data_IF_233235084478
#
_entry.id   IF_233235084478
#
_cell.length_a   1.000
_cell.length_b   1.000
_cell.length_c   1.000
_cell.angle_alpha   90.00
_cell.angle_beta   90.00
_cell.angle_gamma   90.00
#
_symmetry.space_group_name_H-M   'P 1'
#
loop_
_entity.id
_entity.type
_entity.pdbx_description
1 polymer ?
#
# COMPACT_ATOMS: atom_id res chain seq x y z
N UNK A 1 -1.80 25.51 17.39
CA UNK A 1 -1.95 23.82 16.65
C UNK A 1 -1.27 23.41 15.88
N UNK A 2 -0.85 22.03 15.80
CA UNK A 2 0.31 21.80 14.18
C UNK A 2 -0.70 21.82 12.90
N UNK A 3 -2.15 22.46 13.20
CA UNK A 3 -3.15 22.39 12.09
C UNK A 3 -3.57 23.70 11.67
N UNK A 4 -3.22 24.67 12.36
CA UNK A 4 -3.75 26.58 12.45
C UNK A 4 -4.03 26.86 11.10
N UNK A 5 -3.74 26.32 10.40
CA UNK A 5 -3.26 27.61 9.25
C UNK A 5 -5.19 26.68 8.91
N UNK A 6 -5.43 25.69 8.87
CA UNK A 6 -7.14 25.62 8.78
C UNK A 6 -8.12 26.20 9.31
N UNK A 7 -8.00 26.65 10.55
CA UNK A 7 -9.15 28.22 11.46
C UNK A 7 -8.01 29.21 10.53
N UNK A 8 -7.12 29.37 10.23
CA UNK A 8 -6.56 30.89 9.36
C UNK A 8 -7.48 31.12 8.03
N UNK A 9 -7.45 30.11 7.51
CA UNK A 9 -8.19 29.88 6.28
C UNK A 9 -9.92 29.58 6.45
N UNK A 10 -10.54 29.46 7.31
CA UNK A 10 -11.76 28.67 7.67
C UNK A 10 -12.02 27.53 7.43
N UNK A 11 -11.21 26.51 7.07
CA UNK A 11 -11.83 25.74 6.24
C UNK A 11 -11.41 24.34 7.19
N UNK A 12 -11.94 23.23 7.16
CA UNK A 12 -12.37 22.08 7.18
C UNK A 12 -11.99 20.95 6.89
N UNK A 13 -11.12 19.95 6.68
CA UNK A 13 -10.05 19.23 5.86
C UNK A 13 -10.97 17.73 6.39
N UNK A 14 -11.62 16.78 5.24
CA UNK A 14 -12.11 15.70 5.42
C UNK A 14 -12.03 14.55 4.26
N UNK A 15 -10.98 14.90 3.58
CA UNK A 15 -10.42 14.24 2.17
C UNK A 15 -9.40 13.22 3.05
N UNK A 16 -9.10 12.78 4.32
CA UNK A 16 -8.18 11.64 4.66
C UNK A 16 -7.95 10.19 3.86
N UNK A 17 -9.11 10.21 3.16
CA UNK A 17 -9.23 9.01 2.13
C UNK A 17 -8.36 9.13 0.60
N UNK A 18 -7.47 10.85 0.32
CA UNK A 18 -7.13 11.19 -0.59
C UNK A 18 -5.72 11.27 -0.20
N UNK A 19 -5.38 11.45 1.41
CA UNK A 19 -4.15 12.38 1.93
C UNK A 19 -4.14 12.66 3.01
N UNK A 20 -3.35 12.40 3.72
CA UNK A 20 -3.31 12.92 5.21
C UNK A 20 -2.81 14.28 4.89
N UNK A 21 -3.18 15.05 5.99
CA UNK A 21 -2.69 16.86 6.43
C UNK A 21 -1.58 16.71 6.68
N UNK A 22 -0.25 17.77 6.17
CA UNK A 22 0.43 18.11 7.10
C UNK A 22 0.97 18.02 8.07
N UNK A 23 1.71 18.01 9.32
CA UNK A 23 1.57 18.95 10.21
C UNK A 23 2.57 20.00 10.17
N UNK A 24 2.27 21.37 10.82
CA UNK A 24 2.78 21.89 10.65
C UNK A 24 4.82 22.07 11.61
N UNK A 25 4.62 20.78 12.33
CA UNK A 25 5.95 20.54 12.35
C UNK A 25 6.75 19.75 11.58
N UNK A 26 5.88 19.39 10.55
CA UNK A 26 6.84 18.17 9.78
C UNK A 26 7.36 19.26 8.52
N UNK A 27 7.08 20.38 8.47
CA UNK A 27 7.24 21.29 8.16
C UNK A 27 8.77 22.11 8.25
N UNK A 28 8.45 22.64 9.76
CA UNK A 28 9.77 23.32 10.25
C UNK A 28 10.63 22.37 10.17
N UNK A 29 10.74 20.88 10.92
CA UNK A 29 11.68 19.77 10.76
C UNK A 29 12.39 19.48 9.31
N UNK A 30 11.38 19.43 7.85
CA UNK A 30 12.23 19.68 6.90
C UNK A 30 13.22 20.58 6.32
N UNK A 31 12.85 21.81 6.91
CA UNK A 31 13.24 23.70 6.90
C UNK A 31 14.44 22.93 7.94
N UNK A 32 14.29 22.75 8.80
CA UNK A 32 15.70 23.05 9.75
C UNK A 32 16.76 21.63 9.07
N UNK A 33 16.15 20.49 8.95
CA UNK A 33 16.97 20.25 8.29
C UNK A 33 18.20 19.95 6.85
N UNK A 34 17.43 20.74 6.34
CA UNK A 34 17.49 21.05 5.34
C UNK A 34 18.91 22.70 5.55
N UNK A 35 18.53 23.29 5.99
CA UNK A 35 19.21 24.51 6.38
C UNK A 35 20.53 24.16 7.29
N UNK A 36 20.41 23.34 8.56
CA UNK A 36 21.56 22.38 8.92
C UNK A 36 22.45 21.70 8.30
N UNK A 37 22.13 21.04 7.03
CA UNK A 37 22.87 20.19 6.58
C UNK A 37 23.05 20.06 4.74
N UNK A 38 24.22 19.52 4.75
CA UNK A 38 24.59 18.95 3.01
C UNK A 38 24.68 17.63 2.57
N UNK A 39 23.71 17.75 1.95
CA UNK A 39 23.14 16.14 1.35
C UNK A 39 23.72 16.16 -0.21
N UNK A 40 23.70 14.90 -0.27
CA UNK A 40 24.37 14.34 -1.76
C UNK A 40 23.71 13.04 -2.28
N UNK A 41 24.35 12.73 -3.16
CA UNK A 41 24.12 11.61 -3.84
C UNK A 41 24.37 10.30 -2.84
N UNK A 42 22.74 9.65 -2.10
CA UNK A 42 23.46 8.26 -1.29
C UNK A 42 24.72 7.30 -1.92
N UNK A 43 25.23 6.47 -0.52
CA UNK A 43 25.92 5.50 -1.46
C UNK A 43 27.19 5.90 -2.46
N UNK A 44 28.01 6.58 -1.23
CA UNK A 44 29.83 7.41 -1.75
C UNK A 44 29.83 7.66 -0.68
N UNK A 45 31.29 7.40 -0.47
CA UNK A 45 31.84 7.82 0.43
C UNK A 45 32.35 9.90 0.65
N UNK A 46 31.87 10.41 0.28
CA UNK A 46 31.71 11.63 0.55
C UNK A 46 30.97 12.35 1.91
N UNK A 47 31.66 13.59 2.62
CA UNK A 47 30.50 13.61 3.80
C UNK A 47 29.06 13.79 3.30
N UNK A 48 28.66 14.83 2.34
CA UNK A 48 27.13 14.57 2.05
C UNK A 48 26.59 13.42 1.38
N UNK A 49 27.43 12.52 1.00
CA UNK A 49 26.73 10.85 0.60
C UNK A 49 26.50 10.39 1.54
N UNK A 50 27.43 10.37 3.04
CA UNK A 50 27.09 9.57 4.08
C UNK A 50 25.98 10.26 4.70
N UNK A 51 25.81 11.63 5.22
CA UNK A 51 24.82 12.15 5.40
C UNK A 51 23.19 11.64 4.97
N UNK A 52 23.12 11.77 3.91
CA UNK A 52 22.16 11.16 3.18
C UNK A 52 21.86 9.46 3.27
N UNK A 53 23.06 8.71 3.45
CA UNK A 53 22.89 7.08 3.36
C UNK A 53 22.29 6.97 4.72
N UNK A 54 22.95 7.83 5.91
CA UNK A 54 22.64 7.84 7.39
C UNK A 54 20.92 7.91 7.45
N UNK A 55 20.56 9.09 6.56
CA UNK A 55 19.04 9.54 7.10
C UNK A 55 18.38 8.32 6.54
N UNK A 56 18.28 7.83 5.61
CA UNK A 56 18.01 6.86 4.24
C UNK A 56 17.58 5.95 5.48
N UNK A 57 18.90 5.03 5.64
CA UNK A 57 19.27 3.89 6.73
C UNK A 57 17.98 3.94 8.22
N UNK A 58 18.02 5.31 8.69
CA UNK A 58 17.39 5.60 9.71
C UNK A 58 15.91 5.43 9.99
N UNK A 59 15.45 6.24 8.35
CA UNK A 59 14.38 5.69 8.04
C UNK A 59 13.56 4.22 7.69
N UNK A 60 14.65 3.87 6.83
CA UNK A 60 14.30 2.08 6.55
C UNK A 60 13.92 1.02 8.29
N UNK A 61 15.24 1.68 8.96
CA UNK A 61 15.09 1.05 10.34
C UNK A 61 13.69 1.49 11.19
N UNK A 62 13.40 3.03 10.98
CA UNK A 62 11.85 3.53 11.70
C UNK A 62 11.09 2.56 11.20
N UNK A 63 10.82 2.17 9.99
CA UNK A 63 9.75 2.01 9.45
C UNK A 63 9.80 0.50 9.74
N UNK A 64 11.03 -0.65 9.30
CA UNK A 64 10.61 -1.41 10.63
C UNK A 64 10.45 -2.00 11.69
N UNK A 65 10.83 -1.46 12.55
CA UNK A 65 10.43 -0.97 13.82
C UNK A 65 9.09 -0.68 13.84
N UNK A 66 7.94 0.19 13.30
CA UNK A 66 6.97 0.84 13.74
C UNK A 66 6.00 -0.56 13.12
N UNK A 67 6.34 -1.00 12.12
CA UNK A 67 5.52 -2.71 11.92
C UNK A 67 5.74 -4.01 12.30
N UNK A 68 6.91 -3.92 13.52
CA UNK A 68 7.40 -5.26 14.51
C UNK A 68 7.84 -6.20 13.11
N UNK A 69 8.67 -5.94 12.04
CA UNK A 69 9.04 -6.08 11.16
C UNK A 69 10.49 -6.59 11.22
N UNK A 70 11.35 -7.74 11.89
CA UNK A 70 12.83 -8.25 12.17
C UNK A 70 13.48 -7.85 11.03
N UNK A 71 14.74 -6.99 10.67
CA UNK A 71 15.40 -6.83 9.93
C UNK A 71 16.27 -7.69 9.20
N UNK A 72 16.27 -9.44 10.01
CA UNK A 72 16.82 -10.61 9.75
C UNK A 72 15.82 -11.43 8.47
N UNK A 73 14.22 -10.99 8.91
CA UNK A 73 13.14 -11.22 7.63
C UNK A 73 12.95 -10.68 6.78
N UNK A 74 12.53 -9.35 6.90
CA UNK A 74 12.21 -8.10 6.21
C UNK A 74 12.99 -6.85 5.92
N UNK A 75 13.01 -6.75 4.36
CA UNK A 75 13.55 -5.56 4.05
C UNK A 75 12.80 -4.22 3.72
N UNK A 76 12.85 -3.28 3.87
CA UNK A 76 11.97 -1.59 3.96
C UNK A 76 12.40 -1.21 2.16
N UNK A 77 11.74 -1.23 1.40
CA UNK A 77 12.07 -0.84 -0.06
C UNK A 77 11.05 0.51 -0.75
N UNK A 78 11.69 1.93 -0.33
CA UNK A 78 11.11 2.90 -1.02
C UNK A 78 10.77 2.91 -2.41
N UNK A 79 9.84 3.70 -2.58
CA UNK A 79 8.85 3.73 -4.02
C UNK A 79 8.03 4.96 -3.99
N UNK A 80 8.47 5.64 -4.99
CA UNK A 80 8.02 6.99 -5.22
C UNK A 80 6.55 7.05 -5.21
N UNK A 81 5.92 6.41 -4.85
CA UNK A 81 4.13 6.22 -3.86
C UNK A 81 3.76 4.92 -3.83
N UNK A 82 2.61 4.29 -3.62
CA UNK A 82 1.91 3.04 -3.12
C UNK A 82 1.95 2.46 -4.53
N UNK A 83 1.23 3.07 -5.53
CA UNK A 83 1.05 2.53 -6.97
C UNK A 83 2.70 1.44 -7.18
N UNK A 84 3.58 2.74 -7.02
CA UNK A 84 4.55 2.16 -7.37
C UNK A 84 5.02 1.00 -6.76
N UNK A 85 4.76 0.80 -5.32
CA UNK A 85 5.01 -0.15 -4.91
C UNK A 85 4.42 -1.48 -5.29
N UNK A 86 2.93 -1.07 -5.53
CA UNK A 86 2.22 -2.27 -5.99
C UNK A 86 2.40 -2.67 -7.44
N UNK A 87 2.76 -1.92 -7.98
CA UNK A 87 3.57 -2.52 -9.28
C UNK A 87 4.35 -3.66 -9.15
N UNK A 88 5.87 -3.09 -8.38
CA UNK A 88 7.00 -4.13 -8.32
C UNK A 88 6.12 -5.52 -7.79
N UNK A 89 5.19 -5.87 -6.59
CA UNK A 89 4.20 -7.28 -6.18
C UNK A 89 3.69 -7.25 -7.78
N UNK A 90 3.15 -6.77 -8.31
CA UNK A 90 2.46 -7.60 -9.69
C UNK A 90 3.59 -7.83 -10.55
N UNK A 91 4.72 -7.65 -11.01
CA UNK A 91 5.16 -7.56 -11.52
C UNK A 91 6.54 -9.12 -11.35
N UNK A 92 6.59 -8.99 -9.97
CA UNK A 92 7.15 -10.17 -9.11
C UNK A 92 6.36 -11.33 -9.06
N UNK A 93 5.09 -10.94 -8.68
CA UNK A 93 4.83 -11.81 -8.79
C UNK A 93 4.50 -13.42 -9.54
N UNK A 94 4.35 -14.67 -9.02
CA UNK A 94 5.16 -15.82 -9.88
C UNK A 94 3.85 -16.38 -10.57
N UNK A 95 2.47 -15.08 -10.89
CA UNK A 95 1.74 -15.92 -12.21
C UNK A 95 2.01 -17.02 -12.96
N UNK A 96 1.55 -17.84 -13.26
CA UNK A 96 1.26 -19.26 -14.39
C UNK A 96 0.00 -18.95 -14.92
N UNK A 97 -0.22 -19.53 -16.24
CA UNK A 97 -1.60 -20.00 -17.01
C UNK A 97 -2.24 -21.27 -15.87
N UNK A 98 -3.24 -20.64 -15.87
CA UNK A 98 -4.52 -20.96 -15.02
C UNK A 98 -4.35 -20.56 -13.52
N UNK A 99 -3.67 -19.85 -12.96
CA UNK A 99 -3.35 -19.22 -11.73
C UNK A 99 -4.41 -18.03 -11.47
N UNK A 100 -5.18 -17.75 -10.12
CA UNK A 100 -6.47 -17.27 -10.29
C UNK A 100 -5.78 -15.46 -9.39
N UNK A 101 -5.75 -14.61 -10.28
CA UNK A 101 -6.11 -13.34 -9.45
C UNK A 101 -7.72 -12.47 -8.83
N UNK A 102 -7.90 -13.27 -7.68
CA UNK A 102 -8.88 -12.35 -7.12
C UNK A 102 -9.08 -11.28 -6.11
N UNK A 103 -10.27 -10.45 -6.71
CA UNK A 103 -10.23 -8.87 -6.15
C UNK A 103 -11.34 -8.41 -5.99
N UNK A 104 -11.60 -7.44 -4.80
CA UNK A 104 -12.82 -6.59 -4.42
C UNK A 104 -12.70 -5.64 -5.65
N UNK A 105 -14.14 -5.16 -6.32
CA UNK A 105 -14.48 -4.58 -7.00
C UNK A 105 -14.30 -3.19 -6.66
N UNK A 106 -14.28 -2.72 -5.14
CA UNK A 106 -14.19 -1.36 -5.07
C UNK A 106 -12.67 -1.51 -4.63
N UNK A 107 -11.56 -1.88 -5.23
CA UNK A 107 -10.22 -1.94 -4.88
C UNK A 107 -10.14 -0.25 -5.91
N UNK A 108 -8.79 0.29 -5.08
CA UNK A 108 -8.17 1.39 -5.43
C UNK A 108 -7.59 0.77 -7.02
N UNK A 109 -7.49 1.96 -7.94
CA UNK A 109 -7.32 1.95 -9.37
C UNK A 109 -5.56 1.19 -9.46
N UNK A 110 -4.57 1.25 -8.39
CA UNK A 110 -3.16 0.94 -8.27
C UNK A 110 -3.17 -0.79 -8.40
N UNK A 111 -4.08 -1.35 -6.96
CA UNK A 111 -4.65 -2.55 -7.17
C UNK A 111 -5.48 -2.87 -8.56
N UNK A 112 -6.32 -2.52 -9.08
CA UNK A 112 -6.94 -2.95 -10.52
C UNK A 112 -5.90 -3.00 -11.19
N UNK A 113 -4.55 -2.63 -11.55
CA UNK A 113 -3.36 -2.47 -12.16
C UNK A 113 -2.54 -3.83 -12.24
N UNK A 114 -2.77 -4.23 -11.10
CA UNK A 114 -2.04 -5.94 -11.03
C UNK A 114 -3.07 -6.70 -11.97
N UNK A 115 -3.95 -6.76 -12.20
CA UNK A 115 -4.57 -7.71 -12.73
C UNK A 115 -4.31 -7.68 -14.34
N UNK A 116 -3.79 -6.57 -14.98
CA UNK A 116 -3.01 -6.76 -16.42
C UNK A 116 -1.47 -7.50 -16.54
N UNK A 117 -0.71 -7.82 -14.88
CA UNK A 117 -0.04 -8.28 -15.06
C UNK A 117 0.01 -9.97 -14.53
N UNK A 118 -1.28 -10.28 -14.19
CA UNK A 118 -2.25 -11.36 -14.27
C UNK A 118 -2.31 -12.01 -15.64
N UNK A 119 -2.98 -11.07 -16.57
CA UNK A 119 -3.71 -11.46 -17.54
C UNK A 119 -2.02 -12.05 -18.74
N UNK A 120 -1.47 -11.18 -18.25
CA UNK A 120 -0.41 -11.06 -19.46
C UNK A 120 0.60 -12.82 -19.12
N UNK A 121 0.36 -13.28 -17.78
CA UNK A 121 1.04 -14.21 -17.49
C UNK A 121 -0.26 -15.66 -17.75
N UNK A 122 -1.24 -15.07 -18.11
CA UNK A 122 -2.46 -16.01 -18.60
C UNK A 122 -3.06 -16.80 -17.28
N UNK A 123 -3.32 -16.20 -16.43
CA UNK A 123 -3.73 -15.89 -15.01
C UNK A 123 -5.30 -15.61 -15.14
N UNK A 124 -5.99 -16.32 -14.50
CA UNK A 124 -7.21 -15.42 -14.17
C UNK A 124 -7.71 -14.69 -13.46
N UNK A 125 -8.66 -13.64 -13.73
CA UNK A 125 -9.16 -12.35 -13.18
C UNK A 125 -10.61 -12.04 -12.60
N UNK A 126 -11.12 -12.47 -11.59
CA UNK A 126 -12.01 -12.10 -10.82
C UNK A 126 -12.26 -11.39 -9.82
N UNK A 127 -13.67 -11.03 -10.44
CA UNK A 127 -13.93 -9.33 -9.13
C UNK A 127 -14.98 -10.01 -8.84
N UNK A 128 -14.60 -9.60 -7.56
CA UNK A 128 -16.02 -10.05 -6.13
C UNK A 128 -16.88 -8.59 -6.22
N UNK A 129 -17.99 -8.73 -6.86
CA UNK A 129 -19.06 -7.06 -6.63
C UNK A 129 -19.40 -7.11 -5.28
N UNK A 130 -19.64 -5.17 -5.46
CA UNK A 130 -19.83 -4.83 -4.01
C UNK A 130 -21.39 -5.27 -4.72
N UNK A 131 -22.75 -4.76 -3.28
CA UNK A 131 -24.17 -5.21 -3.51
C UNK A 131 -25.01 -4.06 -3.10
N UNK A 132 -25.42 -3.12 -3.38
CA UNK A 132 -26.10 -2.01 -2.92
C UNK A 132 -27.67 -2.66 -1.82
N UNK A 133 -27.79 -1.80 -1.35
CA UNK A 133 -27.62 -0.37 -0.92
C UNK A 133 -26.17 0.23 -0.24
N UNK A 134 -25.85 -1.21 0.82
CA UNK A 134 -24.85 -1.11 1.65
C UNK A 134 -23.23 -0.57 1.18
N UNK A 135 -23.15 -1.05 -0.21
CA UNK A 135 -21.74 -1.16 -0.86
C UNK A 135 -20.91 -1.93 -0.40
N UNK A 136 -21.34 -3.44 0.44
CA UNK A 136 -20.40 -4.25 0.65
C UNK A 136 -20.29 -5.32 -0.25
N UNK A 137 -19.11 -6.03 -0.32
CA UNK A 137 -18.48 -7.23 -1.23
C UNK A 137 -19.90 -8.49 -1.08
N UNK A 138 -20.17 -8.98 -1.43
CA UNK A 138 -20.75 -10.11 -1.64
C UNK A 138 -20.09 -10.91 -1.12
N UNK A 139 -20.20 -11.10 -0.05
CA UNK A 139 -19.12 -12.46 0.75
C UNK A 139 -19.80 -13.88 0.58
N UNK A 140 -20.86 -14.13 -0.12
CA UNK A 140 -20.97 -15.63 -0.54
C UNK A 140 -20.59 -15.97 -2.20
N UNK A 141 -20.32 -14.86 -2.54
CA UNK A 141 -19.33 -14.80 -3.75
C UNK A 141 -17.75 -15.20 -3.18
N UNK A 142 -17.52 -14.26 -2.38
CA UNK A 142 -16.22 -13.93 -2.15
C UNK A 142 -16.01 -15.24 -1.59
N UNK A 143 -16.68 -15.79 -0.18
CA UNK A 143 -16.56 -17.43 0.13
C UNK A 143 -16.15 -18.74 -1.61
N UNK A 144 -17.37 -18.64 -2.08
CA UNK A 144 -17.43 -19.48 -3.27
C UNK A 144 -16.39 -19.31 -3.98
N UNK A 145 -15.53 -18.15 -4.13
CA UNK A 145 -14.30 -18.02 -5.05
C UNK A 145 -12.99 -18.27 -4.20
N UNK A 146 -12.93 -18.24 -2.82
CA UNK A 146 -11.95 -18.31 -2.20
C UNK A 146 -11.82 -19.99 -1.99
N UNK A 147 -12.73 -20.89 -1.66
CA UNK A 147 -12.91 -22.29 -1.55
C UNK A 147 -13.08 -22.75 -2.88
N UNK A 148 -12.55 -22.43 -4.25
CA UNK A 148 -12.15 -22.72 -5.23
C UNK A 148 -10.78 -22.89 -5.68
N UNK A 149 -9.98 -23.67 -4.18
CA UNK A 149 -9.00 -23.97 -4.82
C UNK A 149 -7.95 -24.42 -5.89
N UNK A 150 -7.19 -24.02 -6.55
CA UNK A 150 -6.02 -24.58 -7.42
C UNK A 150 -5.13 -25.04 -6.55
N UNK A 151 -4.58 -26.61 -6.87
CA UNK A 151 -3.97 -26.95 -6.20
C UNK A 151 -2.59 -26.99 -7.59
N UNK A 152 -1.46 -26.14 -6.30
CA UNK A 152 0.31 -26.05 -6.79
C UNK A 152 -0.14 -24.46 -7.81
N UNK A 153 -1.10 -23.74 -7.67
CA UNK A 153 -0.95 -22.52 -8.49
C UNK A 153 -0.65 -21.53 -7.21
N UNK A 154 -0.04 -20.08 -8.14
CA UNK A 154 0.07 -19.18 -7.09
C UNK A 154 -0.92 -18.06 -7.06
N UNK A 155 -1.98 -18.24 -6.50
CA UNK A 155 -3.16 -17.42 -6.21
C UNK A 155 -3.12 -15.89 -5.65
N UNK A 156 -3.52 -15.13 -5.73
CA UNK A 156 -3.39 -13.59 -5.15
C UNK A 156 -5.16 -13.67 -5.46
N UNK A 157 -5.34 -13.01 -3.51
CA UNK A 157 -6.67 -12.31 -3.12
C UNK A 157 -6.09 -10.63 -3.26
N UNK A 158 -7.01 -9.97 -3.11
CA UNK A 158 -6.53 -8.39 -3.45
C UNK A 158 -8.06 -7.68 -2.72
N UNK A 159 -8.07 -7.15 -1.62
CA UNK A 159 -9.44 -5.96 -1.17
C UNK A 159 -8.63 -4.93 -0.62
N UNK A 160 -9.31 -4.16 -0.18
CA UNK A 160 -9.12 -2.73 0.57
C UNK A 160 -9.32 -3.25 2.28
N UNK A 161 -8.89 -2.85 2.73
CA UNK A 161 -9.11 -2.84 4.88
C UNK A 161 -10.32 -1.71 4.54
N UNK A 162 -10.30 -0.80 3.77
CA UNK A 162 -11.09 0.30 3.81
C UNK A 162 -11.47 0.76 2.43
N UNK A 163 -12.55 0.84 1.96
CA UNK A 163 -13.09 1.47 0.47
C UNK A 163 -12.85 2.82 0.13
N UNK A 164 -11.84 3.00 -0.42
CA UNK A 164 -11.98 4.68 -0.20
C UNK A 164 -13.16 5.44 -1.43
N UNK A 165 -13.77 4.48 -2.50
CA UNK A 165 -15.04 4.98 -2.73
C UNK A 165 -15.78 5.51 -1.70
N UNK A 166 -15.93 4.05 -0.88
CA UNK A 166 -17.59 4.31 -0.28
C UNK A 166 -17.34 4.31 1.25
N UNK A 167 -16.29 3.81 1.88
CA UNK A 167 -15.65 4.38 3.41
C UNK A 167 -16.10 3.00 3.97
N UNK A 168 -16.95 1.92 3.40
CA UNK A 168 -16.73 1.07 4.11
C UNK A 168 -15.98 0.16 4.11
N UNK A 169 -16.10 -0.18 5.78
CA UNK A 169 -14.30 -1.03 5.81
C UNK A 169 -14.85 -2.65 6.14
N UNK A 170 -13.87 -3.40 5.09
CA UNK A 170 -13.68 -5.26 5.10
C UNK A 170 -13.36 -5.97 6.67
N UNK A 171 -13.79 -7.12 6.52
CA UNK A 171 -13.22 -7.69 7.65
C UNK A 171 -11.49 -8.28 7.35
N UNK A 172 -10.90 -7.67 8.51
CA UNK A 172 -9.48 -8.13 8.17
C UNK A 172 -9.76 -9.61 8.83
N UNK A 173 -9.85 -10.93 8.80
CA UNK A 173 -10.17 -11.64 9.54
C UNK A 173 -10.19 -12.70 7.50
N UNK A 174 -10.79 -12.14 6.88
CA UNK A 174 -11.02 -12.98 4.97
C UNK A 174 -9.15 -12.85 4.62
N UNK A 175 -8.04 -12.16 5.51
CA UNK A 175 -6.54 -12.61 4.91
C UNK A 175 -6.25 -13.88 5.26
N UNK A 176 -7.03 -14.70 6.55
CA UNK A 176 -6.76 -15.57 6.91
C UNK A 176 -7.37 -16.63 6.64
N UNK A 177 -8.98 -16.50 6.23
CA UNK A 177 -9.47 -17.14 5.28
C UNK A 177 -9.16 -17.63 4.01
N UNK A 178 -8.64 -16.65 3.41
CA UNK A 178 -7.60 -16.50 2.36
C UNK A 178 -6.67 -17.61 1.96
N UNK A 179 -5.93 -17.57 3.39
CA UNK A 179 -4.99 -18.23 3.56
C UNK A 179 -4.85 -19.67 4.35
N UNK A 180 -5.82 -20.17 4.40
CA UNK A 180 -6.62 -21.55 5.02
C UNK A 180 -6.94 -22.40 3.91
#
# INVERSE_FOLDING_TARGET
TEYGRLDRLGQVFLDYTGGGLYADAQIRQLSDLLDGGIFGNPHSDSPASSATTELVERARAFVLEYFNAPPDEYVCIFTPNATGAIKLVGEAYPFQPGDRYLLAFDNHNSINGVREFARAKGSDVTYVRVVPPDLRLDEDQLRSELDRPKEGGHNLFSYPSQSNFSGVQHPMGWTKYAQD
#
